data_IF_393503003246
#
_entry.id   IF_393503003246
#
_cell.length_a   1.000
_cell.length_b   1.000
_cell.length_c   1.000
_cell.angle_alpha   90.00
_cell.angle_beta   90.00
_cell.angle_gamma   90.00
#
_symmetry.space_group_name_H-M   'P 1'
#
loop_
_entity.id
_entity.type
_entity.pdbx_description
1 polymer ?
#
# COMPACT_ATOMS: atom_id res chain seq x y z
N UNK A 1 7.11 -17.16 4.25
CA UNK A 1 7.37 -16.68 2.62
C UNK A 1 8.81 -17.49 2.94
N UNK A 2 9.89 -16.84 3.12
CA UNK A 2 11.23 -17.79 3.38
C UNK A 2 11.46 -19.01 3.95
N UNK A 3 10.54 -19.38 5.13
CA UNK A 3 10.47 -20.57 5.05
C UNK A 3 10.05 -21.86 3.91
N UNK A 4 9.14 -21.40 3.47
CA UNK A 4 8.39 -22.03 2.18
C UNK A 4 9.22 -22.10 0.90
N UNK A 5 10.20 -21.33 0.68
CA UNK A 5 11.13 -21.01 -0.25
C UNK A 5 11.61 -22.14 -0.18
N UNK A 6 13.13 -22.00 1.27
CA UNK A 6 13.45 -22.83 1.47
C UNK A 6 13.46 -24.39 1.77
N UNK A 7 12.05 -24.50 2.54
CA UNK A 7 11.42 -26.33 2.57
C UNK A 7 11.47 -26.69 0.88
N UNK A 8 10.96 -25.72 -0.26
CA UNK A 8 10.79 -26.19 -1.73
C UNK A 8 11.89 -26.64 -2.50
N UNK A 9 13.22 -25.39 -1.84
CA UNK A 9 14.47 -26.04 -2.53
C UNK A 9 14.65 -27.04 -1.65
N UNK A 10 14.73 -27.56 -0.46
CA UNK A 10 14.77 -28.67 -0.07
C UNK A 10 14.45 -30.09 -0.48
N UNK A 11 12.68 -29.60 -0.80
CA UNK A 11 11.75 -30.85 -0.94
C UNK A 11 12.67 -31.14 -2.82
N UNK A 12 12.85 -30.22 -3.28
CA UNK A 12 13.21 -30.57 -5.02
C UNK A 12 14.97 -31.20 -4.78
N UNK A 13 15.90 -30.73 -4.26
CA UNK A 13 17.21 -31.52 -3.98
C UNK A 13 17.20 -32.60 -2.74
N UNK A 14 16.10 -33.25 -2.12
CA UNK A 14 16.02 -34.48 -1.61
C UNK A 14 15.65 -35.38 -3.00
N UNK A 15 15.23 -35.02 -4.18
CA UNK A 15 14.50 -36.21 -4.81
C UNK A 15 13.18 -36.51 -4.37
N UNK A 16 12.38 -35.31 -3.91
CA UNK A 16 10.94 -35.58 -3.68
C UNK A 16 10.60 -36.13 -4.96
N UNK A 17 9.10 -36.68 -5.25
CA UNK A 17 8.08 -37.67 -5.89
C UNK A 17 7.51 -36.61 -6.96
N UNK A 18 6.95 -36.83 -7.69
CA UNK A 18 6.65 -35.99 -8.57
C UNK A 18 5.27 -34.66 -7.91
N UNK A 19 4.65 -35.48 -6.38
CA UNK A 19 3.91 -34.65 -6.38
C UNK A 19 4.39 -33.53 -5.13
N UNK A 20 5.46 -33.52 -4.65
CA UNK A 20 6.49 -32.82 -3.21
C UNK A 20 6.78 -32.16 -4.09
N UNK A 21 7.48 -32.17 -5.88
CA UNK A 21 8.26 -31.15 -6.54
C UNK A 21 7.02 -30.36 -7.28
N UNK A 22 5.90 -30.61 -7.57
CA UNK A 22 4.70 -29.46 -7.60
C UNK A 22 4.60 -28.62 -6.66
N UNK A 23 4.44 -29.18 -5.14
CA UNK A 23 4.27 -28.66 -4.16
C UNK A 23 5.11 -27.97 -3.76
N UNK A 24 6.62 -27.98 -4.14
CA UNK A 24 7.65 -27.14 -3.74
C UNK A 24 8.01 -25.99 -4.97
N UNK A 25 8.00 -26.42 -5.84
CA UNK A 25 7.56 -24.97 -6.77
C UNK A 25 6.39 -24.30 -7.19
N UNK A 26 5.53 -24.70 -6.37
CA UNK A 26 4.43 -23.78 -5.97
C UNK A 26 4.89 -22.90 -4.97
N UNK A 27 4.86 -23.69 -3.62
CA UNK A 27 5.58 -22.73 -2.55
C UNK A 27 6.81 -21.86 -2.27
N UNK A 28 7.75 -22.11 -3.51
CA UNK A 28 9.04 -21.21 -3.75
C UNK A 28 8.41 -19.86 -4.78
N UNK A 29 7.25 -20.25 -5.89
CA UNK A 29 6.47 -19.47 -6.77
C UNK A 29 5.84 -18.15 -5.96
N UNK A 30 4.90 -18.69 -4.61
CA UNK A 30 4.07 -17.62 -4.17
C UNK A 30 5.21 -17.31 -3.39
N UNK A 31 6.02 -17.77 -2.63
CA UNK A 31 8.02 -16.95 -1.81
C UNK A 31 7.67 -15.80 -2.64
N UNK A 32 8.20 -16.09 -3.68
CA UNK A 32 9.15 -15.08 -4.33
C UNK A 32 7.91 -14.02 -4.84
N UNK A 33 6.67 -14.25 -4.96
CA UNK A 33 5.67 -13.70 -5.47
C UNK A 33 5.65 -12.55 -4.81
N UNK A 34 5.45 -13.02 -2.94
CA UNK A 34 4.97 -12.27 -1.88
C UNK A 34 6.26 -11.14 -1.79
N UNK A 35 7.67 -11.60 -1.96
CA UNK A 35 8.57 -10.85 -1.98
C UNK A 35 8.25 -9.55 -3.19
N UNK A 36 7.81 -9.74 -4.33
CA UNK A 36 7.92 -8.76 -5.55
C UNK A 36 6.84 -7.70 -4.83
N UNK A 37 5.63 -8.31 -3.97
CA UNK A 37 4.64 -7.24 -3.58
C UNK A 37 5.18 -6.40 -2.39
N UNK A 38 5.63 -7.40 -1.63
CA UNK A 38 6.34 -6.63 -0.51
C UNK A 38 7.51 -5.36 -1.00
N UNK A 39 8.78 -5.57 -1.88
CA UNK A 39 9.57 -4.83 -2.56
C UNK A 39 8.54 -3.67 -3.35
N UNK A 40 7.27 -3.61 -4.23
CA UNK A 40 6.42 -3.01 -4.21
C UNK A 40 5.55 -2.42 -3.16
N UNK A 41 5.39 -2.91 -2.47
CA UNK A 41 4.04 -1.80 -1.03
C UNK A 41 4.78 -0.41 -0.50
N UNK A 42 6.17 -0.66 -0.82
CA UNK A 42 6.76 0.53 -0.04
C UNK A 42 5.57 1.75 -0.18
N UNK A 43 5.37 2.39 1.04
CA UNK A 43 4.14 4.27 0.78
C UNK A 43 5.05 5.18 0.71
N UNK A 44 5.14 5.72 -0.22
CA UNK A 44 5.88 7.03 0.52
C UNK A 44 5.82 7.55 1.76
N UNK A 45 6.42 7.96 2.25
CA UNK A 45 6.37 8.49 3.52
C UNK A 45 6.98 9.46 3.65
N UNK A 46 5.98 10.71 2.64
CA UNK A 46 6.38 12.07 2.67
C UNK A 46 5.56 12.82 4.00
N UNK A 47 6.51 13.40 4.88
CA UNK A 47 6.33 14.06 6.26
C UNK A 47 5.18 14.71 6.14
N UNK A 48 4.76 15.03 7.23
CA UNK A 48 3.53 15.69 7.12
C UNK A 48 3.60 17.10 7.06
N UNK A 49 3.15 17.66 6.14
CA UNK A 49 3.10 19.14 5.69
C UNK A 49 2.39 20.19 6.74
N UNK A 50 1.61 19.93 7.59
CA UNK A 50 1.29 20.69 8.69
C UNK A 50 1.01 19.78 10.16
N UNK A 51 1.22 19.74 11.35
CA UNK A 51 1.00 19.78 12.39
C UNK A 51 0.20 19.86 13.33
N UNK A 52 -0.15 19.89 14.71
CA UNK A 52 -1.08 20.23 15.24
C UNK A 52 -0.89 21.40 15.80
N UNK A 53 -1.45 22.49 15.61
CA UNK A 53 -1.80 24.07 15.81
C UNK A 53 -1.12 24.61 14.60
N UNK A 54 -0.28 23.92 13.60
CA UNK A 54 -0.04 24.90 12.85
C UNK A 54 -1.00 25.14 11.12
N UNK A 55 -0.90 26.38 10.71
CA UNK A 55 -1.55 27.13 9.78
C UNK A 55 -1.60 25.91 8.62
N UNK A 56 -3.13 25.25 8.27
CA UNK A 56 -3.34 24.77 7.30
C UNK A 56 -2.60 25.11 5.78
N UNK A 57 -2.17 24.47 5.52
CA UNK A 57 -1.88 25.04 4.10
C UNK A 57 -3.15 25.60 3.14
N UNK A 58 -3.00 26.46 2.16
CA UNK A 58 -4.07 26.74 1.39
C UNK A 58 -4.81 25.82 0.23
N UNK A 59 -5.62 25.72 -0.14
CA UNK A 59 -5.65 24.92 -1.66
C UNK A 59 -7.31 25.50 -2.07
N UNK A 60 -7.38 25.15 -3.56
CA UNK A 60 -7.96 24.80 -4.12
C UNK A 60 -8.51 23.44 -5.00
N UNK A 61 -9.82 23.27 -5.20
CA UNK A 61 -9.88 22.00 -5.65
C UNK A 61 -11.44 22.22 -6.32
N UNK A 62 -11.98 20.72 -6.83
CA UNK A 62 -12.89 20.77 -7.64
C UNK A 62 -13.67 19.81 -6.40
N UNK A 63 -15.47 20.62 -6.40
CA UNK A 63 -16.47 19.56 -5.67
C UNK A 63 -16.78 18.95 -6.18
N UNK A 64 -17.83 18.34 -5.44
CA UNK A 64 -18.42 17.09 -6.55
C UNK A 64 -19.35 17.23 -7.81
N UNK A 65 -19.64 18.69 -7.43
CA UNK A 65 -20.25 19.48 -8.73
C UNK A 65 -19.37 20.01 -10.19
N UNK A 66 -18.38 19.83 -9.73
CA UNK A 66 -17.11 20.42 -10.58
C UNK A 66 -16.98 21.80 -10.36
N UNK A 67 -17.45 22.49 -9.09
CA UNK A 67 -17.25 23.77 -9.06
C UNK A 67 -16.14 24.42 -8.12
N UNK A 68 -15.41 25.29 -8.68
CA UNK A 68 -14.32 25.48 -7.36
C UNK A 68 -14.28 25.70 -5.71
N UNK A 69 -13.71 24.86 -5.42
CA UNK A 69 -13.69 25.27 -4.18
C UNK A 69 -12.06 25.63 -3.35
N UNK A 70 -12.64 26.20 -2.51
CA UNK A 70 -11.31 26.93 -1.95
C UNK A 70 -10.90 26.83 -0.44
N UNK A 71 -9.92 26.52 0.05
CA UNK A 71 -9.73 26.16 1.52
C UNK A 71 -10.18 27.80 2.56
N UNK A 72 -9.95 28.48 2.07
CA UNK A 72 -9.84 30.11 2.66
C UNK A 72 -11.76 30.55 2.37
N UNK A 73 -12.56 29.52 1.69
CA UNK A 73 -14.33 29.51 1.83
C UNK A 73 -14.33 29.16 3.29
N UNK A 74 -14.21 28.40 4.12
CA UNK A 74 -13.96 27.69 5.52
C UNK A 74 -13.35 28.67 6.51
N UNK A 75 -12.80 30.18 6.48
CA UNK A 75 -12.24 31.01 7.13
C UNK A 75 -13.35 31.62 8.28
N UNK A 76 -12.91 31.28 9.55
CA UNK A 76 -13.67 31.87 10.70
C UNK A 76 -14.67 30.68 11.40
N UNK A 77 -14.92 29.49 10.93
CA UNK A 77 -15.47 28.17 11.24
C UNK A 77 -14.65 27.05 11.75
N UNK A 78 -15.15 26.35 12.65
CA UNK A 78 -14.38 24.88 12.58
C UNK A 78 -14.84 24.84 11.27
N UNK A 79 -14.05 23.69 11.14
CA UNK A 79 -14.51 22.16 9.78
C UNK A 79 -13.73 20.61 10.32
N UNK A 80 -14.27 19.99 9.94
CA UNK A 80 -13.33 18.71 9.34
C UNK A 80 -13.35 18.26 8.19
N UNK A 81 -11.68 18.33 7.90
CA UNK A 81 -10.87 18.19 6.94
C UNK A 81 -10.77 16.30 6.70
N UNK A 82 -11.41 15.63 6.05
CA UNK A 82 -10.91 14.05 5.67
C UNK A 82 -10.35 14.19 4.45
N UNK A 83 -9.32 13.14 4.24
CA UNK A 83 -9.13 12.53 3.00
C UNK A 83 -8.97 11.16 2.62
N UNK A 84 -9.50 10.71 1.40
CA UNK A 84 -9.86 9.46 0.70
C UNK A 84 -9.27 9.34 -0.47
N UNK A 85 -8.91 8.03 -0.53
CA UNK A 85 -7.88 7.18 -1.18
C UNK A 85 -8.74 7.00 -2.52
N UNK A 86 -10.28 7.61 -2.59
CA UNK A 86 -10.82 6.84 -4.03
C UNK A 86 -12.59 7.43 -3.16
N UNK A 87 -13.31 7.53 -4.64
CA UNK A 87 -14.36 7.71 -4.48
C UNK A 87 -15.39 5.95 -4.92
N UNK A 88 -16.44 5.98 -4.54
CA UNK A 88 -17.05 4.53 -4.72
C UNK A 88 -18.11 4.55 -5.63
#
# INVERSE_FOLDING_TARGET
>A
MAVGIGAGIYAISGGANWLGNTAAGLSIAIGIFYFILRAQSAQSSVPPIAGVGDKIPDFTALDDNGNEFQLASLQGKPFLLKFFRGHW
#
